data_IF_038234301705
#
_entry.id   IF_038234301705
#
_cell.length_a   1.000
_cell.length_b   1.000
_cell.length_c   1.000
_cell.angle_alpha   90.00
_cell.angle_beta   90.00
_cell.angle_gamma   90.00
#
_symmetry.space_group_name_H-M   'P 1'
#
loop_
_entity.id
_entity.type
_entity.pdbx_description
1 polymer ?
#
# COMPACT_ATOMS: atom_id res chain seq x y z
N UNK A 1 -12.69 1.13 -5.04
CA UNK A 1 -11.44 0.92 -6.10
C UNK A 1 -9.94 1.66 -5.24
N UNK A 2 -9.92 1.15 -3.99
CA UNK A 2 -8.58 1.54 -3.17
C UNK A 2 -7.61 0.85 -4.12
N UNK A 3 -7.50 -0.58 -4.07
CA UNK A 3 -6.66 -1.42 -4.77
C UNK A 3 -5.77 -0.83 -6.21
N UNK A 4 -6.29 0.18 -7.06
CA UNK A 4 -5.79 0.46 -8.23
C UNK A 4 -4.75 1.59 -7.59
N UNK A 5 -5.69 2.29 -6.09
CA UNK A 5 -3.87 3.07 -5.47
C UNK A 5 -2.67 2.66 -5.58
N UNK A 6 -3.05 1.23 -4.68
CA UNK A 6 -1.82 0.54 -4.27
C UNK A 6 -0.82 -0.21 -5.38
N UNK A 7 -1.04 0.65 -6.34
CA UNK A 7 0.16 0.74 -7.32
C UNK A 7 1.35 1.21 -7.05
N UNK A 8 1.08 2.07 -5.84
CA UNK A 8 2.14 2.33 -5.02
C UNK A 8 2.20 2.04 -3.06
N UNK A 9 3.00 0.66 -2.83
CA UNK A 9 2.66 0.24 -1.57
C UNK A 9 2.27 1.89 -0.61
N UNK A 10 1.22 1.56 0.27
CA UNK A 10 1.05 2.61 1.04
C UNK A 10 -0.22 3.27 0.98
N UNK A 11 -0.65 3.52 -0.50
CA UNK A 11 -0.92 4.81 -0.97
C UNK A 11 -2.34 4.54 -0.69
N UNK A 12 -3.12 3.01 -0.72
CA UNK A 12 -4.36 2.32 -0.93
C UNK A 12 -4.40 2.64 0.63
N UNK A 13 -3.59 2.31 1.61
CA UNK A 13 -3.97 2.43 3.18
C UNK A 13 -4.24 4.08 3.12
N UNK A 14 -3.22 4.95 3.17
CA UNK A 14 -4.15 5.95 3.00
C UNK A 14 -5.18 6.72 2.39
N UNK A 15 -5.95 6.10 1.75
CA UNK A 15 -6.80 6.55 0.85
C UNK A 15 -8.03 5.91 1.75
N UNK A 16 -7.99 5.18 2.02
CA UNK A 16 -9.33 4.26 2.97
C UNK A 16 -8.76 4.91 4.66
N UNK A 17 -8.18 6.51 4.89
CA UNK A 17 -7.97 6.94 6.16
C UNK A 17 -6.90 6.71 6.85
N UNK A 18 -6.45 5.50 6.73
CA UNK A 18 -5.51 4.29 7.47
C UNK A 18 -3.83 4.99 7.50
N UNK A 19 -3.55 6.40 7.37
CA UNK A 19 -2.50 7.61 6.93
C UNK A 19 -1.33 6.83 7.86
N UNK A 20 -1.53 6.99 9.03
CA UNK A 20 -0.11 6.35 10.03
C UNK A 20 0.12 5.32 8.95
N UNK A 21 -0.60 3.88 9.05
CA UNK A 21 -0.08 2.75 8.74
C UNK A 21 0.43 3.21 7.03
N UNK A 22 -0.26 3.85 6.14
CA UNK A 22 0.15 3.95 4.77
C UNK A 22 1.38 4.70 4.81
N UNK A 23 1.68 5.63 5.50
CA UNK A 23 2.89 6.70 5.57
C UNK A 23 4.09 5.74 6.06
N UNK A 24 4.08 4.46 6.67
CA UNK A 24 4.36 3.98 7.28
C UNK A 24 5.29 2.84 6.59
N UNK A 25 3.81 2.21 5.75
CA UNK A 25 4.63 1.12 4.65
C UNK A 25 5.18 2.20 3.64
N UNK A 26 4.66 3.41 3.29
CA UNK A 26 4.84 4.04 1.77
C UNK A 26 6.96 4.64 2.58
N UNK A 27 7.34 5.03 3.55
CA UNK A 27 8.39 5.66 3.90
C UNK A 27 9.63 4.85 4.91
N UNK A 28 9.09 3.43 5.44
CA UNK A 28 9.62 2.89 5.91
C UNK A 28 9.78 1.48 5.40
N UNK A 29 8.37 1.08 5.00
CA UNK A 29 8.02 -0.53 4.44
C UNK A 29 8.55 -0.65 3.43
N UNK A 30 8.48 -0.02 2.39
CA UNK A 30 8.77 0.23 1.00
C UNK A 30 10.04 0.38 1.09
N UNK A 31 10.81 1.04 1.25
CA UNK A 31 12.52 1.31 1.24
C UNK A 31 13.04 0.01 1.90
N UNK A 32 12.47 -0.26 2.87
CA UNK A 32 13.30 -1.58 3.82
C UNK A 32 12.87 -3.16 2.92
N UNK A 33 11.69 -3.39 2.27
CA UNK A 33 11.34 -4.48 1.50
C UNK A 33 12.52 -4.26 0.38
N UNK A 34 12.47 -2.96 -0.51
CA UNK A 34 13.79 -3.03 -1.70
C UNK A 34 14.79 -3.79 -1.29
N UNK A 35 15.53 -2.91 0.01
CA UNK A 35 16.82 -3.65 0.36
C UNK A 35 16.89 -5.14 0.91
N UNK A 36 15.93 -5.06 1.50
CA UNK A 36 15.65 -6.85 1.72
C UNK A 36 15.92 -7.51 0.58
N UNK A 37 15.25 -7.22 -0.49
CA UNK A 37 14.90 -7.50 -1.68
C UNK A 37 16.49 -7.98 -2.70
N UNK A 38 16.84 -6.63 -2.53
CA UNK A 38 18.13 -6.19 -3.25
C UNK A 38 19.26 -7.10 -2.25
N UNK A 39 19.22 -7.29 -1.35
CA UNK A 39 20.30 -7.89 -0.67
C UNK A 39 20.00 -9.30 -0.63
N UNK A 40 19.16 -10.55 -0.06
CA UNK A 40 18.66 -11.61 -0.91
C UNK A 40 18.82 -12.26 -1.98
N UNK A 41 18.61 -11.00 -3.30
CA UNK A 41 18.77 -11.10 -4.75
C UNK A 41 20.41 -11.66 -4.65
N UNK A 42 21.14 -11.46 -4.48
CA UNK A 42 22.76 -11.31 -4.46
C UNK A 42 23.04 -12.83 -3.65
N UNK A 43 22.55 -13.00 -2.53
CA UNK A 43 22.92 -14.27 -2.00
C UNK A 43 21.88 -15.47 -2.33
N UNK A 44 21.26 -15.49 -2.91
CA UNK A 44 19.96 -16.62 -3.90
C UNK A 44 20.03 -16.82 -5.25
N UNK A 45 20.84 -16.79 -5.69
CA UNK A 45 20.85 -16.71 -7.18
C UNK A 45 19.72 -15.89 -7.94
N UNK A 46 19.57 -14.71 -7.34
CA UNK A 46 18.67 -13.82 -7.78
C UNK A 46 16.82 -14.25 -7.00
N UNK A 47 16.60 -15.70 -6.77
CA UNK A 47 15.62 -15.82 -6.33
C UNK A 47 14.89 -15.22 -5.24
N UNK A 48 15.78 -14.27 -4.33
CA UNK A 48 15.15 -13.37 -3.01
C UNK A 48 14.44 -11.94 -3.28
N UNK A 49 15.12 -12.00 -5.17
CA UNK A 49 14.39 -10.53 -5.25
C UNK A 49 12.33 -11.18 -5.66
N UNK A 50 12.20 -12.18 -5.50
CA UNK A 50 10.79 -12.65 -5.96
C UNK A 50 9.89 -12.56 -4.33
N UNK A 51 10.93 -12.27 -3.08
CA UNK A 51 10.14 -11.54 -1.85
C UNK A 51 9.40 -10.09 -2.32
N UNK A 52 9.97 -9.58 -2.92
CA UNK A 52 9.23 -7.95 -3.35
C UNK A 52 7.76 -7.92 -3.82
N UNK A 53 7.72 -8.77 -5.27
CA UNK A 53 6.29 -8.75 -5.76
C UNK A 53 5.59 -9.39 -4.54
N UNK A 54 5.78 -10.70 -3.97
CA UNK A 54 5.32 -11.03 -3.31
C UNK A 54 4.68 -10.11 -2.14
N UNK A 55 5.51 -9.98 -0.73
CA UNK A 55 5.64 -8.73 -0.24
C UNK A 55 4.46 -7.02 -0.79
N UNK A 56 4.48 -7.26 -2.11
CA UNK A 56 3.82 -6.20 -2.44
C UNK A 56 2.66 -6.55 -3.08
N UNK A 57 1.91 -7.71 -3.40
CA UNK A 57 0.92 -8.31 -3.48
C UNK A 57 0.14 -8.16 -2.20
N UNK A 58 0.95 -9.24 -0.93
CA UNK A 58 0.65 -8.69 0.36
C UNK A 58 -0.20 -7.45 0.79
N UNK A 59 0.45 -6.27 0.34
CA UNK A 59 0.33 -4.95 1.12
C UNK A 59 -1.08 -4.65 0.04
N UNK A 60 -1.20 -5.17 -1.13
CA UNK A 60 -2.51 -4.92 -2.16
C UNK A 60 -3.83 -5.56 -1.55
N UNK A 61 -3.33 -6.73 -1.47
CA UNK A 61 -4.78 -7.43 -0.72
C UNK A 61 -4.86 -7.13 1.01
N UNK A 62 -4.15 -6.50 1.41
CA UNK A 62 -4.37 -6.30 2.97
C UNK A 62 -5.44 -4.88 2.50
N UNK A 63 -4.77 -4.00 1.70
CA UNK A 63 -5.41 -2.89 1.33
C UNK A 63 -7.13 -3.16 0.84
N UNK A 64 -7.04 -4.19 0.00
CA UNK A 64 -8.41 -4.84 -0.29
C UNK A 64 -9.67 -4.98 0.75
N UNK A 65 -8.86 -5.67 2.02
CA UNK A 65 -9.83 -6.35 2.85
C UNK A 65 -9.74 -5.54 3.95
N UNK A 66 -9.21 -4.83 4.26
CA UNK A 66 -9.52 -3.45 5.34
C UNK A 66 -10.93 -2.93 4.81
N UNK A 67 -11.31 -2.07 6.19
CA UNK A 67 -12.38 -1.51 5.81
C UNK A 67 -12.06 0.07 5.89
N UNK A 68 -12.57 1.00 5.08
CA UNK A 68 -12.77 2.04 5.19
C UNK A 68 -13.06 3.42 6.55
N UNK A 69 -11.52 4.06 6.58
CA UNK A 69 -11.77 5.06 7.58
C UNK A 69 -12.87 6.51 7.55
N UNK A 70 -12.49 6.30 6.24
CA UNK A 70 -13.64 7.74 6.05
C UNK A 70 -14.58 7.22 5.47
N UNK A 71 -15.81 8.31 5.88
CA UNK A 71 -16.89 7.48 5.73
C UNK A 71 -17.15 8.37 4.03
N UNK A 72 -18.50 7.53 3.88
CA UNK A 72 -18.85 8.00 2.32
C UNK A 72 -18.43 9.25 2.08
N UNK A 73 -17.94 9.41 0.82
CA UNK A 73 -18.22 11.30 0.86
C UNK A 73 -19.49 11.69 1.25
N UNK A 74 -19.13 13.10 1.72
CA UNK A 74 -20.29 13.51 1.34
C UNK A 74 -21.33 13.98 0.56
N UNK A 75 -22.46 13.55 -0.15
CA UNK A 75 -23.15 14.36 -1.31
C UNK A 75 -23.10 15.95 -1.15
N UNK A 76 -21.92 16.39 -1.70
CA UNK A 76 -22.02 17.75 -1.53
C UNK A 76 -23.67 18.61 -2.03
N UNK A 77 -24.55 18.35 -1.34
CA UNK A 77 -25.85 19.12 -1.51
C UNK A 77 -25.73 20.45 -2.10
N UNK A 78 -25.72 20.44 -3.43
CA UNK A 78 -25.17 21.74 -4.01
C UNK A 78 -25.77 22.72 -3.13
N UNK A 79 -25.22 23.72 -2.92
CA UNK A 79 -25.84 25.21 -2.03
C UNK A 79 -26.92 25.45 -3.26
N UNK A 80 -28.06 25.14 -3.00
CA UNK A 80 -29.31 25.58 -3.91
C UNK A 80 -29.73 26.81 -3.60
N UNK A 81 -28.95 27.90 -4.11
CA UNK A 81 -29.21 29.48 -4.29
C UNK A 81 -30.39 30.06 -4.97
#
# INVERSE_FOLDING_TARGET
>A
MAVLLSIVPGLGHIYKGHKFLGLLILFVGTPMAIGIAALTFTFTAGFGGLLLPLWWFGVMFHVYGIEDRVGPPSEDEGEQY
#
